data_IF_555700553139
#
_entry.id   IF_555700553139
#
_cell.length_a   1.000
_cell.length_b   1.000
_cell.length_c   1.000
_cell.angle_alpha   90.00
_cell.angle_beta   90.00
_cell.angle_gamma   90.00
#
_symmetry.space_group_name_H-M   'P 1'
#
loop_
_entity.id
_entity.type
_entity.pdbx_description
1 polymer ?
#
# COMPACT_ATOMS: atom_id res chain seq x y z
N UNK A 1 -3.12 12.82 13.14
CA UNK A 1 -2.98 10.95 13.02
C UNK A 1 -4.41 10.56 13.21
N UNK A 2 -4.03 9.26 12.79
CA UNK A 2 -5.40 8.82 12.14
C UNK A 2 -5.90 7.43 12.97
N UNK A 3 -6.53 7.06 12.96
CA UNK A 3 -7.14 5.64 13.89
C UNK A 3 -6.20 4.71 13.17
N UNK A 4 -5.99 4.31 11.79
CA UNK A 4 -5.47 3.66 11.21
C UNK A 4 -3.73 3.42 11.44
N UNK A 5 -3.01 4.46 12.06
CA UNK A 5 -1.57 4.52 11.99
C UNK A 5 -1.32 4.36 13.17
N UNK A 6 -2.73 4.75 14.27
CA UNK A 6 -2.72 3.96 15.58
C UNK A 6 -2.31 2.34 15.95
N UNK A 7 -3.85 1.82 15.00
CA UNK A 7 -3.65 0.76 15.15
C UNK A 7 -2.51 -0.58 14.86
N UNK A 8 -1.67 0.21 13.24
CA UNK A 8 -0.78 -0.25 13.33
C UNK A 8 0.64 -0.06 14.29
N UNK A 9 0.89 0.87 14.96
CA UNK A 9 1.81 0.87 15.96
C UNK A 9 1.63 0.14 17.01
N UNK A 10 0.36 0.02 17.49
CA UNK A 10 0.07 -1.02 18.82
C UNK A 10 0.37 -2.08 17.94
N UNK A 11 -0.04 -2.69 16.83
CA UNK A 11 0.23 -4.07 16.47
C UNK A 11 2.38 -4.04 16.34
N UNK A 12 2.80 -3.10 15.67
CA UNK A 12 3.94 -3.23 15.74
C UNK A 12 4.69 -3.20 17.19
N UNK A 13 4.10 -2.62 18.50
CA UNK A 13 4.97 -2.91 19.49
C UNK A 13 4.25 -4.16 20.24
N UNK A 14 3.25 -4.27 19.98
CA UNK A 14 2.87 -6.57 19.91
C UNK A 14 3.78 -7.07 19.16
N UNK A 15 4.07 -7.08 18.37
CA UNK A 15 4.85 -7.79 17.45
C UNK A 15 6.49 -8.05 17.84
N UNK A 16 6.93 -7.04 18.34
CA UNK A 16 8.10 -6.76 18.71
C UNK A 16 8.08 -7.68 19.47
N UNK A 17 7.08 -7.39 20.84
CA UNK A 17 7.01 -8.48 21.84
C UNK A 17 7.26 -9.79 21.79
N UNK A 18 6.48 -10.36 20.79
CA UNK A 18 6.63 -11.43 20.28
C UNK A 18 7.85 -12.18 19.39
N UNK A 19 8.85 -11.34 19.45
CA UNK A 19 10.06 -11.53 18.67
C UNK A 19 9.60 -11.93 17.37
N UNK A 20 8.73 -11.37 16.90
CA UNK A 20 8.87 -11.42 15.29
C UNK A 20 9.53 -10.28 14.62
N UNK A 21 10.42 -10.65 13.77
CA UNK A 21 11.51 -9.60 12.74
C UNK A 21 10.78 -9.21 11.42
N UNK A 22 9.70 -9.21 10.79
CA UNK A 22 9.34 -8.85 10.04
C UNK A 22 7.48 -8.61 9.99
N UNK A 23 6.87 -7.61 9.33
CA UNK A 23 5.84 -7.11 8.93
C UNK A 23 5.62 -6.97 7.52
N UNK A 24 4.68 -8.01 7.03
CA UNK A 24 4.55 -7.49 5.79
C UNK A 24 2.73 -6.99 5.10
N UNK A 25 2.81 -6.44 4.18
CA UNK A 25 1.29 -5.59 4.24
C UNK A 25 1.54 -5.74 2.67
N UNK A 26 0.03 -5.74 1.78
CA UNK A 26 -0.29 -5.71 0.82
C UNK A 26 -0.56 -3.96 0.12
N UNK A 27 -0.02 -2.95 -0.83
CA UNK A 27 -0.40 -1.94 -0.70
C UNK A 27 -0.70 -1.42 -2.21
N UNK A 28 -1.38 -0.55 -2.64
CA UNK A 28 -1.52 -0.31 -4.12
C UNK A 28 -1.07 1.46 -4.09
N UNK A 29 -0.99 2.21 -5.14
CA UNK A 29 -0.78 3.41 -5.25
C UNK A 29 -2.05 4.44 -4.74
N UNK A 30 -1.85 5.50 -3.94
CA UNK A 30 -2.77 6.21 -3.07
C UNK A 30 -3.93 6.75 -4.39
N UNK A 31 -4.65 5.70 -4.91
CA UNK A 31 -5.61 6.19 -5.56
C UNK A 31 -7.22 6.09 -4.81
N UNK A 32 -7.99 6.81 -4.92
CA UNK A 32 -9.79 6.90 -4.20
C UNK A 32 -10.47 5.20 -4.80
N UNK A 33 -10.38 5.22 -6.02
CA UNK A 33 -10.82 3.80 -6.24
C UNK A 33 -11.06 2.99 -5.59
N UNK A 34 -9.40 2.48 -5.55
CA UNK A 34 -8.49 1.55 -5.32
C UNK A 34 -9.06 1.42 -3.73
N UNK A 35 -9.31 1.82 -2.85
CA UNK A 35 -9.31 2.15 -1.78
C UNK A 35 -10.92 1.45 -1.13
N UNK A 36 -11.77 2.09 -2.69
CA UNK A 36 -13.34 1.98 -2.49
C UNK A 36 -13.16 0.43 -2.60
N UNK A 37 -12.60 -0.18 -3.45
CA UNK A 37 -12.92 -1.97 -4.47
C UNK A 37 -12.31 -2.05 -3.37
N UNK A 38 -10.73 -2.29 -3.09
CA UNK A 38 -9.87 -3.32 -2.45
C UNK A 38 -10.06 -3.30 -1.01
N UNK A 39 -10.48 -2.39 -0.13
CA UNK A 39 -10.32 -1.45 1.25
C UNK A 39 -8.97 -1.73 1.26
N UNK A 40 -7.89 -1.85 0.75
CA UNK A 40 -6.35 -1.74 0.83
C UNK A 40 -5.87 -0.51 0.99
N UNK A 41 -4.88 -0.33 1.85
CA UNK A 41 -4.36 0.99 2.21
C UNK A 41 -3.25 1.32 1.13
N UNK A 42 -3.22 2.35 0.95
CA UNK A 42 -2.38 2.68 0.02
C UNK A 42 -0.94 2.81 0.28
N UNK A 43 0.01 2.89 -0.43
CA UNK A 43 1.59 2.55 -0.19
C UNK A 43 1.89 3.65 0.79
N UNK A 44 1.78 4.67 0.55
CA UNK A 44 2.15 6.03 1.03
C UNK A 44 1.45 6.34 2.28
N UNK A 45 0.35 5.78 2.52
CA UNK A 45 -0.05 5.36 4.03
C UNK A 45 1.26 4.55 5.29
N UNK A 46 1.61 3.25 4.46
CA UNK A 46 2.51 2.58 5.13
C UNK A 46 4.11 3.28 4.95
N UNK A 47 4.37 3.60 4.10
CA UNK A 47 5.64 4.48 4.39
C UNK A 47 6.05 5.35 5.54
N UNK A 48 4.92 5.96 5.65
CA UNK A 48 4.64 7.25 6.72
C UNK A 48 4.53 6.51 8.13
N UNK A 49 4.89 4.79 8.14
CA UNK A 49 5.42 4.37 9.36
C UNK A 49 6.26 3.16 9.08
N UNK A 50 7.19 3.76 8.62
CA UNK A 50 8.74 2.99 8.00
C UNK A 50 8.42 1.84 7.54
N UNK A 51 7.49 1.37 6.89
CA UNK A 51 7.64 0.28 6.05
C UNK A 51 8.06 0.76 4.57
N UNK A 52 8.84 0.03 3.84
CA UNK A 52 9.34 0.33 2.14
C UNK A 52 9.10 -0.94 1.49
N UNK A 53 9.19 -1.03 0.33
CA UNK A 53 8.59 -1.74 -0.95
C UNK A 53 10.03 -2.42 -1.01
N UNK A 54 9.32 -4.25 -0.80
CA UNK A 54 10.28 -5.45 -0.84
C UNK A 54 10.14 -5.78 -2.16
N UNK A 55 8.39 -6.19 -2.73
CA UNK A 55 7.93 -6.39 -4.30
C UNK A 55 7.15 -5.63 -4.68
N UNK A 56 7.34 -5.62 -6.07
CA UNK A 56 6.30 -4.49 -7.30
C UNK A 56 5.68 -6.20 -8.30
N UNK A 57 4.37 -6.00 -8.26
CA UNK A 57 4.44 -6.82 -9.37
C UNK A 57 2.84 -6.37 -9.73
N UNK A 58 2.34 -6.51 -11.66
CA UNK A 58 0.90 -5.56 -11.85
C UNK A 58 0.24 -6.76 -11.39
N UNK A 59 -1.01 -6.12 -11.02
CA UNK A 59 -2.16 -6.73 -10.36
C UNK A 59 -2.79 -7.30 -11.51
N UNK A 60 -3.31 -8.34 -12.25
CA UNK A 60 -3.61 -8.75 -13.49
C UNK A 60 -5.41 -8.24 -13.37
N UNK A 61 -5.85 -8.65 -11.79
CA UNK A 61 -7.30 -8.36 -11.99
C UNK A 61 -7.93 -6.57 -12.50
N UNK A 62 -6.61 -5.69 -12.35
CA UNK A 62 -6.97 -4.41 -12.80
C UNK A 62 -6.75 -4.42 -14.77
N UNK A 63 -8.31 -4.37 -15.08
CA UNK A 63 -8.51 -4.35 -16.42
C UNK A 63 -9.42 -3.45 -17.20
N UNK A 64 -9.34 -3.56 -18.16
CA UNK A 64 -10.81 -2.80 -19.01
C UNK A 64 -10.81 -1.10 -18.58
N UNK A 65 -11.94 -0.60 -17.89
CA UNK A 65 -12.56 1.07 -17.94
C UNK A 65 -11.87 1.00 -15.85
N UNK A 66 -11.88 -0.05 -15.83
CA UNK A 66 -11.14 0.47 -14.36
C UNK A 66 -9.51 0.64 -14.35
N UNK A 67 -8.83 0.06 -14.95
CA UNK A 67 -7.66 0.27 -15.30
C UNK A 67 -7.01 1.62 -15.88
N UNK A 68 -8.17 2.08 -16.63
CA UNK A 68 -8.60 3.76 -17.42
C UNK A 68 -8.40 4.47 -16.49
N UNK A 69 -9.18 4.30 -15.42
CA UNK A 69 -9.66 5.29 -14.33
C UNK A 69 -8.10 5.25 -13.76
N UNK A 70 -7.58 4.37 -13.25
CA UNK A 70 -6.51 4.44 -12.31
C UNK A 70 -5.50 5.44 -13.40
N UNK A 71 -5.09 4.66 -14.52
CA UNK A 71 -4.23 5.79 -15.27
C UNK A 71 -4.67 7.13 -15.22
N UNK A 72 -5.47 7.50 -15.51
CA UNK A 72 -5.96 8.70 -15.57
C UNK A 72 -5.24 9.53 -14.17
N UNK A 73 -5.65 8.93 -13.01
CA UNK A 73 -5.46 9.55 -12.06
C UNK A 73 -3.86 9.88 -11.49
N UNK A 74 -3.48 8.00 -11.90
CA UNK A 74 -2.12 8.48 -11.82
C UNK A 74 -1.68 9.77 -12.68
N UNK A 75 -1.79 10.10 -13.97
CA UNK A 75 -1.37 11.32 -14.78
C UNK A 75 -1.67 12.44 -14.34
N UNK A 76 -2.95 12.51 -13.29
CA UNK A 76 -3.23 13.44 -12.47
C UNK A 76 -2.18 13.77 -11.26
N UNK A 77 -2.19 12.45 -10.70
CA UNK A 77 -0.87 13.08 -9.58
C UNK A 77 0.23 13.19 -10.09
N UNK A 78 0.95 12.85 -11.47
CA UNK A 78 2.04 13.25 -12.19
C UNK A 78 3.29 11.91 -11.36
N UNK A 79 2.36 10.86 -11.72
CA UNK A 79 3.05 9.39 -11.76
C UNK A 79 2.81 9.19 -12.57
N UNK A 80 3.67 8.01 -13.06
CA UNK A 80 3.86 6.97 -14.55
C UNK A 80 2.26 6.32 -14.33
N UNK A 81 1.38 6.43 -15.21
CA UNK A 81 0.29 5.83 -15.16
C UNK A 81 0.46 4.52 -15.51
N UNK A 82 1.94 3.61 -16.12
CA UNK A 82 2.00 2.05 -15.84
C UNK A 82 1.88 1.67 -14.77
N UNK A 83 2.27 2.64 -13.49
CA UNK A 83 2.69 2.50 -12.04
C UNK A 83 1.20 2.17 -11.43
N UNK A 84 0.33 2.65 -12.66
CA UNK A 84 -1.37 2.40 -11.32
C UNK A 84 -1.64 0.86 -11.64
N UNK A 85 -1.28 0.22 -11.80
CA UNK A 85 -1.89 -1.36 -11.78
C UNK A 85 -1.19 -1.93 -10.71
N UNK A 86 0.20 -1.33 -10.37
CA UNK A 86 0.86 -1.99 -9.51
C UNK A 86 0.45 -2.44 -8.01
N UNK A 87 0.38 -3.67 -7.73
CA UNK A 87 0.32 -4.25 -6.33
C UNK A 87 1.72 -4.20 -5.54
N UNK A 88 2.03 -3.76 -4.16
CA UNK A 88 3.24 -3.47 -3.69
C UNK A 88 2.95 -4.71 -2.14
N UNK A 89 4.04 -5.17 -2.23
CA UNK A 89 4.43 -5.91 -0.79
C UNK A 89 5.22 -4.62 -0.09
N UNK A 90 4.60 -4.43 1.03
CA UNK A 90 5.21 -3.24 1.88
C UNK A 90 6.05 -4.00 3.22
N UNK A 91 6.90 -4.31 3.61
CA UNK A 91 8.01 -4.71 4.81
C UNK A 91 8.27 -3.36 5.83
N UNK A 92 8.25 -3.68 6.85
CA UNK A 92 8.67 -3.19 8.21
C UNK A 92 9.74 -4.87 9.10
N UNK A 93 10.66 -4.03 8.88
CA UNK A 93 11.93 -4.79 9.66
C UNK A 93 11.67 -4.68 11.07
N UNK A 94 11.31 -5.51 11.86
CA UNK A 94 10.98 -5.22 13.84
C UNK A 94 12.60 -5.19 14.32
N UNK A 95 13.78 -5.90 14.30
CA UNK A 95 14.84 -5.98 14.86
C UNK A 95 15.56 -4.61 14.81
#
# INVERSE_FOLDING_TARGET
MGIGSGMVRELIGWARERGWQIIEAPAYEDFEEIYVVTGVAGRRFWEKLDFYVVEKKSEPSFQGEFLAKLQEQAVAQGLNPEDAQNKYTMRLELA
#
